data_IF_365465100757
#
_entry.id   IF_365465100757
#
_cell.length_a   1.000
_cell.length_b   1.000
_cell.length_c   1.000
_cell.angle_alpha   90.00
_cell.angle_beta   90.00
_cell.angle_gamma   90.00
#
_symmetry.space_group_name_H-M   'P 1'
#
loop_
_entity.id
_entity.type
_entity.pdbx_description
1 polymer ?
#
# COMPACT_ATOMS: atom_id res chain seq x y z
N UNK A 1 3.11 -57.44 12.66
CA UNK A 1 3.94 -56.51 12.88
C UNK A 1 4.94 -56.13 11.28
N UNK A 2 4.58 -55.16 10.59
CA UNK A 2 5.53 -54.85 9.57
C UNK A 2 7.12 -54.45 9.70
N UNK A 3 8.05 -54.87 9.49
CA UNK A 3 9.09 -54.81 9.92
C UNK A 3 9.66 -53.47 8.68
N UNK A 4 9.53 -52.27 9.16
CA UNK A 4 10.07 -51.33 8.09
C UNK A 4 11.89 -51.55 8.31
N UNK A 5 12.36 -51.29 7.02
CA UNK A 5 13.59 -51.27 6.27
C UNK A 5 14.30 -50.36 6.49
N UNK A 6 15.39 -50.49 7.40
CA UNK A 6 16.38 -49.19 7.59
C UNK A 6 16.60 -48.30 6.23
N UNK A 7 16.38 -48.92 5.57
CA UNK A 7 17.10 -48.24 3.73
C UNK A 7 15.43 -47.61 3.27
N UNK A 8 14.41 -48.28 3.74
CA UNK A 8 13.04 -47.19 3.12
C UNK A 8 12.97 -46.12 4.28
N UNK A 9 13.01 -46.36 5.17
CA UNK A 9 13.54 -45.03 6.24
C UNK A 9 14.41 -44.10 5.69
N UNK A 10 15.48 -43.84 5.68
CA UNK A 10 16.24 -43.68 4.84
C UNK A 10 16.01 -42.73 3.64
N UNK A 11 15.27 -43.63 2.79
CA UNK A 11 14.79 -42.84 1.54
C UNK A 11 13.59 -42.10 1.77
N UNK A 12 12.64 -41.98 2.66
CA UNK A 12 11.50 -41.69 3.20
C UNK A 12 12.23 -39.99 3.37
N UNK A 13 13.16 -40.31 4.42
CA UNK A 13 13.80 -38.49 5.00
C UNK A 13 14.35 -38.02 3.74
N UNK A 14 15.33 -39.08 3.13
CA UNK A 14 15.68 -37.92 1.62
C UNK A 14 15.10 -37.37 0.52
N UNK A 15 13.55 -38.20 1.01
CA UNK A 15 12.35 -37.63 -0.20
C UNK A 15 11.90 -36.30 0.85
N UNK A 16 11.52 -36.68 2.04
CA UNK A 16 10.28 -35.43 2.69
C UNK A 16 12.17 -34.09 2.37
N UNK A 17 13.06 -34.05 2.71
CA UNK A 17 14.39 -33.08 2.44
C UNK A 17 14.15 -32.98 0.83
N UNK A 18 14.06 -33.48 0.22
CA UNK A 18 13.88 -32.86 -0.81
C UNK A 18 13.13 -32.24 -1.38
N UNK A 19 11.84 -32.60 -1.41
CA UNK A 19 10.11 -31.38 -0.92
C UNK A 19 10.75 -30.38 -0.25
N UNK A 20 10.83 -30.73 0.96
CA UNK A 20 11.58 -29.45 2.19
C UNK A 20 11.70 -28.12 1.27
N UNK A 21 12.98 -28.48 0.83
CA UNK A 21 13.89 -27.41 -0.52
C UNK A 21 13.60 -27.22 -1.25
N UNK A 22 12.58 -27.83 -2.21
CA UNK A 22 12.01 -27.04 -2.88
C UNK A 22 10.63 -26.61 -2.74
N UNK A 23 9.97 -26.59 -1.76
CA UNK A 23 8.76 -26.06 -0.95
C UNK A 23 9.41 -24.48 -0.51
N UNK A 24 10.05 -24.67 0.18
CA UNK A 24 11.22 -23.49 0.25
C UNK A 24 11.37 -22.45 -0.63
N UNK A 25 12.45 -23.00 -1.98
CA UNK A 25 13.16 -22.02 -2.57
C UNK A 25 12.08 -21.50 -3.64
N UNK A 26 10.78 -22.33 -3.63
CA UNK A 26 9.38 -22.13 -4.19
C UNK A 26 9.27 -20.57 -3.77
N UNK A 27 8.89 -20.79 -1.98
CA UNK A 27 8.36 -19.74 -1.41
C UNK A 27 9.47 -18.39 -1.44
N UNK A 28 11.08 -18.41 -1.64
CA UNK A 28 12.22 -17.73 -1.58
C UNK A 28 12.13 -17.05 -3.15
N UNK A 29 11.97 -18.09 -3.97
CA UNK A 29 11.52 -17.45 -5.47
C UNK A 29 10.73 -16.43 -5.70
N UNK A 30 9.36 -16.82 -4.85
CA UNK A 30 8.10 -16.00 -4.98
C UNK A 30 8.02 -14.92 -4.27
N UNK A 31 8.60 -14.87 -2.63
CA UNK A 31 8.90 -13.89 -2.25
C UNK A 31 9.64 -12.56 -2.65
N UNK A 32 10.61 -13.27 -3.44
CA UNK A 32 11.66 -12.24 -4.19
C UNK A 32 11.20 -11.55 -4.88
N UNK A 33 10.18 -11.95 -6.10
CA UNK A 33 9.84 -11.55 -7.03
C UNK A 33 8.94 -10.77 -6.84
N UNK A 34 7.81 -11.18 -6.21
CA UNK A 34 6.75 -9.45 -5.22
C UNK A 34 7.10 -8.61 -4.78
N UNK A 35 8.56 -8.68 -3.97
CA UNK A 35 9.53 -7.75 -3.64
C UNK A 35 10.17 -6.58 -4.21
N UNK A 36 10.19 -7.67 -5.55
CA UNK A 36 11.19 -6.67 -6.77
C UNK A 36 10.23 -5.94 -7.97
N UNK A 37 8.96 -6.45 -8.13
CA UNK A 37 7.88 -5.55 -8.85
C UNK A 37 7.36 -4.63 -7.80
N UNK A 38 7.21 -4.40 -6.51
CA UNK A 38 7.09 -3.15 -5.70
C UNK A 38 7.79 -2.40 -5.78
N UNK A 39 8.99 -2.78 -5.37
CA UNK A 39 10.18 -1.80 -5.80
C UNK A 39 10.36 -0.38 -7.37
N UNK A 40 9.79 -1.77 -8.36
CA UNK A 40 9.82 -1.43 -9.37
C UNK A 40 8.94 -0.40 -9.51
N UNK A 41 7.41 -0.61 -9.02
CA UNK A 41 6.63 0.07 -9.16
C UNK A 41 6.48 1.49 -8.44
N UNK A 42 6.85 1.37 -7.56
CA UNK A 42 7.34 2.45 -6.55
C UNK A 42 8.49 3.36 -7.14
N UNK A 43 9.24 2.84 -7.52
CA UNK A 43 10.02 3.91 -7.98
C UNK A 43 10.09 3.97 -9.61
N UNK A 44 9.08 3.55 -10.43
CA UNK A 44 8.21 4.17 -11.80
C UNK A 44 7.03 5.30 -10.82
N UNK A 45 6.61 5.20 -10.23
CA UNK A 45 5.46 6.13 -9.34
C UNK A 45 6.18 7.05 -8.80
N UNK A 46 7.01 7.26 -8.05
CA UNK A 46 8.18 8.22 -8.08
C UNK A 46 8.54 8.83 -8.94
N UNK A 47 8.83 8.25 -10.01
CA UNK A 47 9.57 8.98 -11.30
C UNK A 47 8.43 9.63 -12.44
N UNK A 48 7.21 9.17 -12.38
CA UNK A 48 6.19 9.39 -12.88
C UNK A 48 5.73 10.71 -13.17
N UNK A 49 5.79 12.11 -13.10
CA UNK A 49 4.95 13.18 -13.38
C UNK A 49 4.35 13.17 -14.72
N UNK A 50 2.44 12.74 -13.61
CA UNK A 50 1.12 12.75 -14.46
C UNK A 50 1.14 14.02 -15.52
N UNK A 51 2.10 13.91 -16.51
CA UNK A 51 2.37 15.40 -17.67
C UNK A 51 0.98 15.06 -18.42
N UNK A 52 0.42 13.86 -18.21
CA UNK A 52 -0.67 14.09 -19.02
C UNK A 52 -2.17 14.99 -18.33
N UNK A 53 -2.58 15.02 -17.01
CA UNK A 53 -3.23 16.27 -16.12
C UNK A 53 -2.94 17.45 -16.55
N UNK A 54 -1.36 17.91 -16.99
CA UNK A 54 -1.05 19.04 -16.84
C UNK A 54 -1.63 19.24 -18.51
N UNK A 55 -1.23 18.70 -19.25
CA UNK A 55 -1.60 18.57 -20.47
C UNK A 55 -3.11 18.48 -21.22
N UNK A 56 -3.83 18.24 -19.76
CA UNK A 56 -5.16 17.20 -20.60
C UNK A 56 -5.49 16.01 -21.50
N UNK A 57 -4.47 15.49 -21.17
CA UNK A 57 -3.84 13.91 -22.04
C UNK A 57 -4.82 13.14 -20.86
N UNK A 58 -5.45 12.11 -21.45
CA UNK A 58 -5.86 11.33 -20.37
C UNK A 58 -4.93 10.24 -20.01
N UNK A 59 -4.80 10.27 -18.83
CA UNK A 59 -4.01 8.54 -18.40
C UNK A 59 -4.88 7.25 -18.88
N UNK A 60 -4.02 6.44 -19.75
CA UNK A 60 -4.48 4.93 -20.15
C UNK A 60 -5.30 4.34 -18.59
N UNK A 61 -4.33 4.48 -17.17
CA UNK A 61 -5.33 4.26 -16.08
C UNK A 61 -5.43 5.05 -15.24
N UNK A 62 -6.91 5.51 -14.91
CA UNK A 62 -7.27 6.38 -13.85
C UNK A 62 -8.48 5.66 -12.83
N UNK A 63 -8.45 5.79 -12.02
CA UNK A 63 -9.70 5.52 -10.83
C UNK A 63 -9.14 5.91 -9.85
N UNK A 64 -10.17 5.91 -8.81
CA UNK A 64 -10.24 6.32 -7.62
C UNK A 64 -10.79 5.69 -6.17
N UNK A 65 -10.28 6.07 -5.39
CA UNK A 65 -10.62 5.66 -3.90
C UNK A 65 -11.04 6.25 -3.08
N UNK A 66 -12.03 6.07 -1.81
CA UNK A 66 -12.35 6.87 -0.57
C UNK A 66 -11.20 6.47 0.26
N UNK A 67 -10.11 7.66 0.95
CA UNK A 67 -9.79 7.96 2.34
C UNK A 67 -10.83 8.35 2.81
N UNK A 68 -10.82 8.09 4.40
CA UNK A 68 -11.65 8.85 5.36
C UNK A 68 -10.36 8.32 6.83
N UNK A 69 -10.02 9.61 7.56
CA UNK A 69 -9.25 9.25 8.66
C UNK A 69 -9.97 9.77 9.42
N UNK A 70 -10.07 9.20 11.03
CA UNK A 70 -10.49 9.63 12.16
C UNK A 70 -9.98 9.55 13.41
N UNK A 71 -9.49 10.50 14.45
CA UNK A 71 -8.53 10.70 15.37
C UNK A 71 -9.90 10.94 16.32
N UNK A 72 -9.93 10.41 17.48
CA UNK A 72 -10.91 10.19 18.76
C UNK A 72 -12.25 10.12 18.39
N UNK A 73 -12.62 9.72 17.23
CA UNK A 73 -14.41 9.81 16.86
C UNK A 73 -14.05 11.80 15.85
N UNK A 74 -13.30 12.12 15.75
CA UNK A 74 -13.15 13.18 14.64
C UNK A 74 -12.53 13.08 13.41
N UNK A 75 -13.54 13.26 12.44
CA UNK A 75 -12.92 13.04 11.69
C UNK A 75 -12.03 14.07 10.94
N UNK A 76 -10.74 13.63 10.17
CA UNK A 76 -9.29 14.34 9.92
C UNK A 76 -9.89 14.78 8.15
N UNK A 77 -9.86 16.00 8.11
CA UNK A 77 -9.52 16.60 6.81
C UNK A 77 -8.29 16.26 5.86
N UNK A 78 -8.48 15.53 4.68
CA UNK A 78 -7.46 15.21 3.66
C UNK A 78 -6.97 16.45 3.32
N UNK A 79 -5.88 17.20 3.22
CA UNK A 79 -6.20 18.68 2.62
C UNK A 79 -6.14 17.84 0.55
N UNK A 80 -6.56 19.65 0.30
CA UNK A 80 -6.59 19.96 -1.21
C UNK A 80 -5.29 19.99 -1.99
N UNK A 81 -5.05 18.81 -2.92
CA UNK A 81 -3.93 19.30 -4.16
C UNK A 81 -2.63 18.42 -3.12
N UNK A 82 -2.91 17.35 -2.56
CA UNK A 82 -1.45 16.50 -2.19
C UNK A 82 -0.88 15.78 -3.88
N UNK A 83 0.08 16.06 -3.88
CA UNK A 83 0.71 15.53 -5.34
C UNK A 83 0.98 16.55 -6.10
N UNK A 84 0.49 17.98 -5.90
CA UNK A 84 1.00 18.95 -6.33
C UNK A 84 1.84 20.05 -6.39
N UNK A 85 3.08 19.86 -7.20
CA UNK A 85 4.53 20.26 -7.13
C UNK A 85 3.95 22.26 -7.79
N UNK A 86 4.25 23.02 -6.75
CA UNK A 86 4.32 24.49 -7.59
C UNK A 86 5.18 24.84 -7.78
N UNK A 87 5.72 26.35 -8.66
CA UNK A 87 6.50 26.68 -8.64
C UNK A 87 6.42 28.06 -7.51
N UNK A 88 7.15 29.17 -7.95
CA UNK A 88 7.11 30.06 -6.63
C UNK A 88 6.01 31.09 -7.12
N UNK A 89 5.47 31.36 -8.52
CA UNK A 89 4.56 32.03 -8.83
C UNK A 89 2.90 31.38 -8.39
N UNK A 90 3.20 30.45 -8.19
CA UNK A 90 1.93 28.98 -7.90
C UNK A 90 1.56 28.35 -9.14
N UNK A 91 2.07 28.27 -9.69
CA UNK A 91 2.01 27.47 -10.94
C UNK A 91 1.96 26.26 -11.18
N UNK A 92 1.30 25.27 -11.55
CA UNK A 92 1.33 23.68 -11.39
C UNK A 92 2.89 23.61 -12.39
N UNK A 93 3.83 23.01 -11.75
CA UNK A 93 4.80 22.19 -12.14
C UNK A 93 4.86 20.78 -13.08
N UNK A 94 4.18 19.88 -11.55
CA UNK A 94 4.36 18.88 -12.07
C UNK A 94 2.93 18.23 -11.20
N UNK A 95 1.92 17.04 -10.92
CA UNK A 95 1.04 16.31 -10.73
C UNK A 95 2.17 14.89 -10.47
N UNK A 96 1.55 14.17 -8.94
CA UNK A 96 1.91 12.90 -9.12
C UNK A 96 0.58 12.19 -9.06
N UNK A 97 1.20 10.46 -9.62
CA UNK A 97 0.30 10.30 -10.05
C UNK A 97 -0.90 9.46 -9.08
N UNK A 98 -0.13 9.74 -7.72
CA UNK A 98 -1.66 9.45 -6.79
C UNK A 98 -1.70 11.05 -6.18
N UNK A 99 -3.15 11.96 -6.18
CA UNK A 99 -2.95 12.95 -5.77
C UNK A 99 -4.83 12.96 -5.15
N UNK A 100 -4.47 14.47 -4.91
CA UNK A 100 -6.29 15.02 -4.42
C UNK A 100 -6.47 16.41 -5.10
N UNK A 101 -7.79 16.43 -5.61
CA UNK A 101 -7.79 17.94 -6.47
C UNK A 101 -8.66 18.53 -4.92
N UNK A 102 -9.41 17.69 -4.08
CA UNK A 102 -10.36 18.40 -3.13
C UNK A 102 -10.24 17.63 -1.61
N UNK A 103 -10.87 18.42 -0.70
CA UNK A 103 -10.65 17.68 0.54
C UNK A 103 -11.62 17.25 0.82
N UNK A 104 -12.75 16.29 -0.17
CA UNK A 104 -12.97 15.08 0.18
C UNK A 104 -13.04 13.59 0.58
N UNK A 105 -11.35 13.62 0.57
CA UNK A 105 -10.75 11.98 0.69
C UNK A 105 -10.72 11.53 -0.24
N UNK A 106 -11.42 12.06 -1.82
CA UNK A 106 -11.29 11.39 -2.59
C UNK A 106 -9.84 10.87 -3.61
N UNK A 107 -8.80 10.06 -3.55
CA UNK A 107 -7.85 10.02 -3.92
C UNK A 107 -7.71 9.48 -5.01
N UNK A 108 -7.02 10.21 -6.19
CA UNK A 108 -6.64 9.42 -7.78
C UNK A 108 -5.52 8.93 -7.89
N UNK A 109 -5.63 8.05 -8.69
CA UNK A 109 -4.35 7.17 -8.81
C UNK A 109 -4.65 7.53 -10.46
N UNK A 110 -3.32 7.94 -11.43
CA UNK A 110 -3.15 8.39 -13.13
C UNK A 110 -2.12 7.64 -12.72
N UNK A 111 -1.98 6.53 -14.36
CA UNK A 111 -0.99 6.26 -14.21
C UNK A 111 -0.95 5.88 -16.11
N UNK A 112 0.67 5.80 -16.39
CA UNK A 112 0.39 5.28 -17.85
C UNK A 112 0.31 3.93 -18.00
N UNK A 113 0.74 3.06 -17.41
CA UNK A 113 0.52 1.68 -17.26
C UNK A 113 -0.54 1.53 -15.87
N UNK A 114 -0.25 -0.09 -16.06
CA UNK A 114 -0.56 -1.19 -14.40
C UNK A 114 0.28 -0.56 -13.96
N UNK A 115 -0.09 -0.07 -12.80
CA UNK A 115 1.40 -0.33 -11.56
C UNK A 115 0.57 -0.41 -9.75
N UNK A 116 1.07 -1.04 -9.92
CA UNK A 116 0.07 -1.28 -8.14
C UNK A 116 1.32 0.03 -7.11
N UNK A 117 0.36 0.35 -6.71
CA UNK A 117 0.43 1.90 -5.71
C UNK A 117 0.31 1.60 -4.01
N UNK A 118 1.00 1.71 -3.50
CA UNK A 118 0.24 1.27 -1.99
C UNK A 118 0.03 2.70 -1.09
N UNK A 119 -0.87 2.46 0.02
CA UNK A 119 -1.19 3.53 0.38
C UNK A 119 -0.26 4.69 1.25
N UNK A 120 1.17 3.77 1.55
CA UNK A 120 1.96 4.43 1.89
C UNK A 120 3.13 5.14 1.45
N UNK A 121 2.91 5.13 0.06
CA UNK A 121 3.31 6.16 -1.03
C UNK A 121 2.33 6.93 -1.20
N UNK A 122 1.10 7.26 -0.99
CA UNK A 122 0.15 8.20 -0.71
C UNK A 122 0.69 9.29 0.40
N UNK A 123 0.78 8.51 1.72
CA UNK A 123 1.20 9.50 2.69
C UNK A 123 2.63 10.21 2.75
N UNK A 124 3.20 9.34 2.18
CA UNK A 124 5.37 9.85 1.55
C UNK A 124 4.65 11.48 1.14
N UNK A 125 3.81 10.96 -0.28
CA UNK A 125 3.91 11.86 -1.13
C UNK A 125 2.75 13.11 -0.36
N UNK A 126 1.65 12.99 0.55
CA UNK A 126 1.46 13.78 1.59
C UNK A 126 2.87 14.56 2.05
N UNK A 127 3.48 13.61 2.60
CA UNK A 127 4.71 14.62 4.34
C UNK A 127 4.48 13.68 5.42
N UNK A 128 3.35 13.31 5.41
CA UNK A 128 2.80 12.64 7.08
C UNK A 128 2.89 11.25 6.67
N UNK A 129 2.95 10.52 7.78
CA UNK A 129 3.28 9.08 8.62
C UNK A 129 2.58 8.49 8.65
N UNK A 130 2.50 7.03 8.15
CA UNK A 130 1.42 6.16 8.40
C UNK A 130 2.30 4.91 8.55
N UNK A 131 1.87 3.97 9.60
CA UNK A 131 1.89 2.56 9.54
C UNK A 131 1.07 2.13 10.98
N UNK A 132 1.32 1.15 10.81
CA UNK A 132 0.82 0.30 12.01
C UNK A 132 0.86 1.10 13.26
N UNK A 133 1.88 1.63 13.55
CA UNK A 133 2.42 2.75 14.86
C UNK A 133 2.24 3.87 14.71
N UNK A 134 1.93 4.49 13.59
CA UNK A 134 1.55 5.81 13.61
C UNK A 134 0.50 6.29 12.74
N UNK A 135 -0.17 7.55 13.05
CA UNK A 135 -0.88 8.02 11.80
C UNK A 135 -0.58 9.55 12.25
N UNK A 136 -0.49 10.10 11.44
CA UNK A 136 0.59 12.01 11.27
C UNK A 136 0.74 11.93 12.34
N UNK A 137 0.52 12.97 13.40
CA UNK A 137 1.57 13.29 14.49
C UNK A 137 1.02 12.50 15.96
N UNK A 138 0.48 11.40 15.21
CA UNK A 138 -0.45 10.50 16.45
C UNK A 138 0.16 8.81 16.66
N UNK A 139 0.93 8.41 17.68
CA UNK A 139 1.62 7.07 17.76
C UNK A 139 0.59 6.27 18.74
N UNK A 140 0.78 5.05 18.39
CA UNK A 140 0.41 3.82 19.26
C UNK A 140 0.70 4.00 20.36
N UNK A 141 0.39 2.97 21.35
CA UNK A 141 1.43 2.29 22.75
C UNK A 141 0.13 2.14 23.62
N UNK A 142 0.41 2.09 24.74
CA UNK A 142 -0.55 1.29 25.48
C UNK A 142 -1.84 1.45 25.61
N UNK A 143 -2.25 2.79 25.39
CA UNK A 143 -3.56 3.09 25.64
C UNK A 143 -4.61 3.10 23.67
N UNK A 144 -3.89 3.48 23.02
CA UNK A 144 -3.80 3.47 21.96
C UNK A 144 -3.81 2.72 20.71
N UNK A 145 -4.95 2.55 19.73
CA UNK A 145 -5.10 1.84 18.48
C UNK A 145 -4.92 2.29 17.20
N UNK A 146 -4.37 2.24 15.97
CA UNK A 146 -4.76 2.29 14.54
C UNK A 146 -5.54 0.70 14.44
N UNK A 147 -7.18 0.99 13.97
CA UNK A 147 -8.00 0.38 13.12
C UNK A 147 -7.89 0.70 11.84
N UNK A 148 -7.86 -0.29 10.84
CA UNK A 148 -8.01 -0.08 9.10
C UNK A 148 -9.26 -0.38 9.01
N UNK A 149 -9.84 -0.36 7.83
CA UNK A 149 -10.86 -1.23 7.47
C UNK A 149 -10.83 -0.43 5.92
N UNK A 150 -11.19 -2.02 4.82
CA UNK A 150 -11.61 -1.76 3.55
C UNK A 150 -12.65 -2.05 3.30
N UNK A 151 -13.97 -1.50 2.91
CA UNK A 151 -15.25 -1.32 2.89
C UNK A 151 -15.76 -1.97 3.82
N UNK A 152 -15.43 -1.55 5.24
CA UNK A 152 -15.90 -1.88 6.23
C UNK A 152 -15.41 -3.41 6.53
N UNK A 153 -14.25 -3.99 5.95
CA UNK A 153 -13.68 -4.98 6.84
C UNK A 153 -12.34 -4.96 6.80
N UNK A 154 -12.00 -5.61 8.47
CA UNK A 154 -10.80 -5.27 9.23
C UNK A 154 -9.72 -5.62 8.67
N UNK A 155 -8.83 -4.50 8.26
CA UNK A 155 -7.63 -5.44 7.35
C UNK A 155 -6.03 -4.99 8.33
N UNK A 156 -4.91 -5.84 8.39
CA UNK A 156 -3.44 -5.21 9.16
C UNK A 156 -2.77 -5.39 8.25
N UNK A 157 -3.06 -4.45 6.93
CA UNK A 157 -2.07 -4.37 5.76
C UNK A 157 -1.98 -3.16 6.12
N UNK A 158 -1.95 -1.80 6.98
CA UNK A 158 -1.64 -0.14 6.72
C UNK A 158 -0.95 0.14 5.67
N UNK A 159 0.22 0.71 5.92
CA UNK A 159 0.75 1.34 4.67
C UNK A 159 1.25 0.39 3.38
N UNK A 160 1.23 -0.80 3.38
CA UNK A 160 1.14 -1.34 2.74
C UNK A 160 -0.15 -2.33 2.01
N UNK A 161 -1.38 -1.50 2.01
CA UNK A 161 -2.51 -1.18 1.10
C UNK A 161 -2.55 -0.78 0.13
N UNK A 162 -2.57 -2.34 -0.99
CA UNK A 162 -2.70 -2.18 -2.45
C UNK A 162 -3.94 -1.12 -2.70
N UNK A 163 -3.84 -0.10 -3.37
CA UNK A 163 -4.69 1.07 -3.41
C UNK A 163 -5.49 0.33 -4.87
N UNK A 164 -7.07 -0.06 -4.68
CA UNK A 164 -7.80 -0.82 -5.60
C UNK A 164 -8.62 0.19 -6.09
N UNK A 165 -9.30 -0.13 -7.21
CA UNK A 165 -10.01 1.01 -7.72
C UNK A 165 -11.46 0.99 -6.76
N UNK A 166 -12.71 2.14 -6.62
CA UNK A 166 -13.53 2.12 -5.72
C UNK A 166 -13.57 1.51 -4.34
N UNK A 167 -12.47 1.28 -4.05
CA UNK A 167 -12.42 0.66 -2.55
C UNK A 167 -12.60 2.09 -1.46
N UNK A 168 -13.14 1.58 -0.13
CA UNK A 168 -13.29 2.79 1.23
C UNK A 168 -12.43 2.53 1.50
N UNK A 169 -11.48 2.99 2.24
CA UNK A 169 -10.28 3.03 3.11
C UNK A 169 -10.75 3.80 4.54
N UNK A 170 -11.34 3.38 5.56
CA UNK A 170 -11.71 3.88 6.58
C UNK A 170 -10.05 3.52 7.54
N UNK A 171 -9.81 5.01 8.44
CA UNK A 171 -8.35 4.76 9.24
C UNK A 171 -9.29 5.33 10.41
N UNK A 172 -8.43 4.66 11.83
CA UNK A 172 -9.53 4.92 13.20
C UNK A 172 -8.57 4.98 13.95
N UNK A 173 -7.92 5.86 14.54
CA UNK A 173 -7.05 6.27 15.75
C UNK A 173 -7.86 6.22 16.96
N UNK A 174 -7.82 5.43 17.96
CA UNK A 174 -8.91 5.65 19.13
C UNK A 174 -7.88 5.27 20.66
N UNK A 175 -8.84 4.77 21.28
CA UNK A 175 -8.59 4.15 22.86
C UNK A 175 -8.61 2.83 22.31
N UNK A 176 -7.37 2.00 23.19
CA UNK A 176 -8.19 0.48 23.32
C UNK A 176 -9.37 0.33 23.97
N UNK A 177 -9.89 -0.65 24.09
CA UNK A 177 -11.22 -1.13 24.73
C UNK A 177 -10.78 -2.39 25.35
#
# INVERSE_FOLDING_TARGET
MVKTNKQDILKGILLGLVTLSVLTSVYYLNTSSTTQESEADNDYLKSEICYYALQGIKSDYHYHLQLNITIDGERIEIPTNIGFERDENGDTLFLHPIHTYDNSGRVHVETTRNATAELGFFFDIWGEEFSEENILDYNTGTEYVIEMFINNEPVDTFENTILEPYIFIDINYKIKN
#
